data_IF_842934983821
#
_entry.id   IF_842934983821
#
_cell.length_a   1.000
_cell.length_b   1.000
_cell.length_c   1.000
_cell.angle_alpha   90.00
_cell.angle_beta   90.00
_cell.angle_gamma   90.00
#
_symmetry.space_group_name_H-M   'P 1'
#
loop_
_entity.id
_entity.type
_entity.pdbx_description
1 polymer ?
#
# COMPACT_ATOMS: atom_id res chain seq x y z
N UNK A 1 -5.31 -21.53 33.56
CA UNK A 1 -6.68 -20.95 32.05
C UNK A 1 -6.39 -21.03 31.05
N UNK A 2 -7.21 -21.28 29.93
CA UNK A 2 -7.03 -20.96 28.38
C UNK A 2 -7.65 -19.56 27.92
N UNK A 3 -6.77 -19.13 26.96
CA UNK A 3 -7.12 -17.71 26.32
C UNK A 3 -6.59 -17.72 25.24
N UNK A 4 -7.08 -16.34 24.42
CA UNK A 4 -7.17 -16.43 23.13
C UNK A 4 -6.03 -15.30 22.57
N UNK A 5 -5.13 -15.59 21.54
CA UNK A 5 -4.57 -13.93 20.91
C UNK A 5 -5.32 -14.21 19.76
N UNK A 6 -5.45 -12.87 19.53
CA UNK A 6 -6.07 -12.63 17.75
C UNK A 6 -5.27 -11.65 17.08
N UNK A 7 -5.13 -12.40 15.85
CA UNK A 7 -3.82 -11.37 15.21
C UNK A 7 -5.13 -10.75 13.90
N UNK A 8 -5.17 -9.47 14.27
CA UNK A 8 -5.89 -8.90 13.96
C UNK A 8 -5.75 -8.79 11.94
N UNK A 9 -4.41 -8.30 11.54
CA UNK A 9 -3.96 -8.82 10.30
C UNK A 9 -4.32 -9.73 9.26
N UNK A 10 -4.57 -11.03 10.16
CA UNK A 10 -4.76 -12.07 9.45
C UNK A 10 -6.17 -13.35 9.63
N UNK A 11 -7.13 -12.34 10.07
CA UNK A 11 -8.30 -12.67 10.86
C UNK A 11 -8.14 -14.60 11.56
N UNK A 12 -6.70 -14.78 12.73
CA UNK A 12 -6.94 -15.80 13.03
C UNK A 12 -6.97 -15.55 13.84
N UNK A 13 -7.37 -16.63 14.81
CA UNK A 13 -7.03 -16.61 16.80
C UNK A 13 -6.09 -18.16 16.64
N UNK A 14 -5.80 -17.91 18.13
CA UNK A 14 -4.99 -18.97 18.78
C UNK A 14 -5.35 -19.30 19.94
N UNK A 15 -6.04 -20.35 20.43
CA UNK A 15 -5.99 -20.54 21.66
C UNK A 15 -4.99 -20.80 22.54
N UNK A 16 -4.28 -20.63 23.68
CA UNK A 16 -3.09 -20.45 24.28
C UNK A 16 -3.73 -21.20 25.61
N UNK A 17 -2.92 -22.07 26.02
CA UNK A 17 -3.01 -22.94 27.85
C UNK A 17 -1.89 -23.07 28.55
N UNK A 18 -1.96 -21.81 29.21
CA UNK A 18 -0.87 -21.28 30.56
C UNK A 18 0.56 -21.63 30.28
N UNK A 19 0.88 -21.32 28.83
CA UNK A 19 2.22 -21.31 28.22
C UNK A 19 3.24 -20.09 29.13
N UNK A 20 4.92 -20.45 29.24
CA UNK A 20 5.77 -19.82 29.30
C UNK A 20 6.03 -19.62 28.25
N UNK A 21 5.68 -19.39 27.06
CA UNK A 21 6.14 -19.31 25.43
C UNK A 21 5.96 -17.65 25.34
N UNK A 22 7.08 -17.03 24.52
CA UNK A 22 6.88 -15.57 23.66
C UNK A 22 5.83 -15.73 22.70
N UNK A 23 5.50 -14.60 22.80
CA UNK A 23 4.44 -14.40 21.14
C UNK A 23 4.97 -14.88 19.94
N UNK A 24 6.20 -15.02 19.69
CA UNK A 24 7.08 -15.44 18.82
C UNK A 24 6.53 -17.32 18.86
N UNK A 25 6.71 -17.75 19.88
CA UNK A 25 6.80 -18.93 19.75
C UNK A 25 5.54 -19.45 19.65
N UNK A 26 4.63 -18.88 20.23
CA UNK A 26 3.30 -19.11 20.05
C UNK A 26 2.62 -19.00 18.61
N UNK A 27 3.12 -18.13 17.80
CA UNK A 27 2.68 -18.03 16.46
C UNK A 27 3.47 -19.16 15.41
N UNK A 28 5.18 -19.56 15.52
CA UNK A 28 5.77 -20.58 14.97
C UNK A 28 4.91 -21.71 15.08
N UNK A 29 4.66 -22.36 16.46
CA UNK A 29 4.20 -23.43 16.77
C UNK A 29 2.69 -23.67 16.17
N UNK A 30 1.95 -22.38 15.87
CA UNK A 30 0.64 -22.40 15.58
C UNK A 30 0.77 -22.30 13.69
N UNK A 31 1.57 -21.83 13.35
CA UNK A 31 1.94 -21.65 11.92
C UNK A 31 1.60 -20.62 11.40
N UNK A 32 1.59 -19.09 12.27
CA UNK A 32 1.27 -17.97 12.02
C UNK A 32 2.41 -17.45 11.90
N UNK A 33 2.82 -17.55 10.38
CA UNK A 33 3.84 -16.63 9.60
C UNK A 33 4.00 -15.07 10.62
N UNK A 34 5.52 -15.23 11.41
CA UNK A 34 6.10 -14.10 11.85
C UNK A 34 7.43 -13.81 11.51
N UNK A 35 8.21 -13.07 11.00
CA UNK A 35 9.29 -12.57 10.44
C UNK A 35 10.09 -12.54 12.08
N UNK A 36 11.15 -13.14 11.70
CA UNK A 36 12.35 -13.21 13.14
C UNK A 36 13.58 -13.61 12.62
N UNK A 37 14.01 -12.38 11.83
CA UNK A 37 16.16 -12.63 11.42
C UNK A 37 16.95 -13.38 12.48
N UNK A 38 16.75 -13.06 13.58
CA UNK A 38 18.14 -13.51 14.66
C UNK A 38 17.32 -14.72 15.61
N UNK A 39 16.06 -15.21 14.99
CA UNK A 39 15.99 -16.56 15.47
C UNK A 39 15.47 -16.61 16.85
N UNK A 40 14.61 -14.92 16.70
CA UNK A 40 13.63 -14.78 18.70
C UNK A 40 14.99 -14.27 19.77
N UNK A 41 15.90 -14.43 19.14
CA UNK A 41 16.87 -13.82 20.30
C UNK A 41 16.57 -12.15 20.89
N UNK A 42 16.22 -11.82 20.55
CA UNK A 42 15.65 -9.87 20.86
C UNK A 42 17.45 -9.50 19.73
N UNK A 43 17.85 -9.47 19.25
CA UNK A 43 18.87 -9.23 18.46
C UNK A 43 18.31 -8.35 17.38
N UNK A 44 17.00 -8.42 16.65
CA UNK A 44 16.84 -8.01 15.43
C UNK A 44 15.27 -7.41 16.15
N UNK A 45 14.68 -6.27 14.95
CA UNK A 45 13.42 -5.87 15.72
C UNK A 45 12.49 -6.04 14.67
N UNK A 46 12.71 -7.86 13.54
CA UNK A 46 11.40 -8.06 12.57
C UNK A 46 10.56 -8.86 13.13
N UNK A 47 10.65 -9.01 14.50
CA UNK A 47 9.34 -9.83 15.09
C UNK A 47 8.21 -8.60 15.53
N UNK A 48 8.02 -7.49 15.15
CA UNK A 48 7.76 -6.79 15.64
C UNK A 48 5.77 -6.80 15.85
N UNK A 49 5.37 -6.70 17.07
CA UNK A 49 3.79 -6.44 16.57
C UNK A 49 3.02 -5.37 17.44
N UNK A 50 2.08 -4.48 17.03
CA UNK A 50 1.29 -4.23 18.16
C UNK A 50 0.29 -4.25 18.96
N UNK A 51 -0.06 -3.73 19.85
CA UNK A 51 -0.98 -4.71 20.80
C UNK A 51 -2.50 -3.73 20.41
N UNK A 52 -3.35 -4.24 19.76
CA UNK A 52 -4.51 -3.55 19.66
C UNK A 52 -5.44 -3.41 21.16
N UNK A 53 -5.45 -4.69 21.60
CA UNK A 53 -6.18 -4.62 23.20
C UNK A 53 -5.36 -5.69 23.96
N UNK A 54 -5.46 -5.53 24.78
CA UNK A 54 -5.22 -6.02 26.13
C UNK A 54 -3.69 -6.35 26.97
N UNK A 55 -3.09 -5.58 26.27
CA UNK A 55 -1.50 -4.84 26.11
C UNK A 55 -1.31 -5.49 28.45
N UNK A 56 -2.33 -4.91 28.91
CA UNK A 56 -2.38 -4.99 30.51
C UNK A 56 -1.96 -7.04 30.73
N UNK A 57 -2.55 -7.92 30.02
CA UNK A 57 -2.20 -9.55 30.61
C UNK A 57 -0.78 -9.59 29.52
N UNK A 58 0.02 -8.49 29.24
CA UNK A 58 1.47 -9.30 28.82
C UNK A 58 2.39 -8.80 29.71
N UNK A 59 3.52 -9.91 29.58
CA UNK A 59 4.84 -9.28 30.03
C UNK A 59 5.24 -7.65 30.58
N UNK A 60 6.00 -7.51 31.64
CA UNK A 60 6.87 -6.36 31.59
C UNK A 60 7.63 -6.78 30.26
N UNK A 61 8.49 -5.26 29.49
CA UNK A 61 9.14 -5.28 28.86
C UNK A 61 10.61 -6.15 29.13
N UNK A 62 11.25 -6.46 28.89
CA UNK A 62 12.56 -7.06 28.84
C UNK A 62 13.55 -6.04 28.86
N UNK A 63 14.78 -6.57 29.28
CA UNK A 63 16.16 -5.09 28.73
C UNK A 63 16.33 -5.11 27.86
N UNK A 64 16.53 -6.40 27.19
CA UNK A 64 16.45 -5.85 25.48
C UNK A 64 16.01 -5.19 24.78
N UNK A 65 14.57 -5.75 25.08
CA UNK A 65 13.09 -5.19 24.13
C UNK A 65 12.83 -3.81 24.79
N UNK A 66 13.23 -3.01 25.94
CA UNK A 66 13.19 -1.99 26.64
C UNK A 66 14.41 -1.23 25.54
N UNK A 67 15.37 -1.72 25.71
CA UNK A 67 16.52 -1.02 25.19
C UNK A 67 16.53 -0.57 23.60
N UNK A 68 15.77 -1.89 22.75
CA UNK A 68 15.52 -1.44 21.37
C UNK A 68 14.05 -0.05 20.86
N UNK A 69 13.32 -0.43 21.93
CA UNK A 69 12.01 0.21 22.09
C UNK A 69 12.55 1.62 22.41
N UNK A 70 13.32 2.14 23.14
CA UNK A 70 14.22 3.55 23.69
C UNK A 70 14.81 4.15 22.82
N UNK A 71 15.93 3.29 22.23
CA UNK A 71 16.75 4.00 21.23
C UNK A 71 15.77 4.02 19.70
N UNK A 72 14.91 3.53 19.60
CA UNK A 72 13.81 3.51 18.09
C UNK A 72 12.41 4.05 18.22
N UNK A 73 12.58 5.14 19.74
CA UNK A 73 10.87 5.76 19.89
C UNK A 73 9.96 5.30 19.39
N UNK A 74 10.00 3.59 20.01
CA UNK A 74 8.97 3.23 19.46
C UNK A 74 7.06 2.98 20.60
N UNK A 75 5.93 2.94 20.10
CA UNK A 75 5.07 3.60 20.47
C UNK A 75 4.95 2.47 21.44
N UNK A 76 4.26 2.89 22.61
CA UNK A 76 4.28 2.30 24.38
C UNK A 76 3.48 0.55 23.46
N UNK A 77 2.49 0.73 22.77
CA UNK A 77 1.59 -0.79 22.12
C UNK A 77 2.84 -1.63 21.35
N UNK A 78 3.83 -1.23 20.96
CA UNK A 78 4.72 -1.66 20.16
C UNK A 78 5.37 -2.77 20.74
N UNK A 79 5.61 -3.92 20.46
CA UNK A 79 6.26 -4.90 21.66
C UNK A 79 7.58 -5.70 20.34
N UNK A 80 7.81 -6.49 21.12
CA UNK A 80 9.03 -7.49 20.31
C UNK A 80 8.12 -9.01 20.41
N UNK A 81 7.74 -10.00 19.96
CA UNK A 81 6.77 -10.85 19.95
C UNK A 81 7.81 -11.71 20.81
N UNK A 82 9.13 -11.81 20.28
CA UNK A 82 9.91 -13.05 20.97
C UNK A 82 10.56 -12.50 22.64
N UNK A 83 9.81 -11.50 22.82
CA UNK A 83 10.42 -11.31 24.41
C UNK A 83 9.46 -10.56 24.80
N UNK A 84 8.18 -10.88 24.58
CA UNK A 84 6.54 -10.55 25.04
C UNK A 84 5.80 -11.83 25.03
N UNK A 85 5.45 -12.01 26.56
CA UNK A 85 5.01 -13.45 27.18
C UNK A 85 3.25 -12.90 27.71
N UNK A 86 2.28 -13.40 26.88
CA UNK A 86 1.14 -13.36 27.40
C UNK A 86 0.56 -13.96 28.34
N UNK A 87 -0.51 -13.35 29.26
CA UNK A 87 -0.84 -14.02 29.91
C UNK A 87 -2.44 -14.28 30.23
N UNK A 88 -3.35 -13.84 29.32
CA UNK A 88 -4.32 -13.75 29.25
C UNK A 88 -4.91 -13.06 27.44
N UNK A 89 -5.84 -12.90 27.24
CA UNK A 89 -6.27 -12.46 25.78
C UNK A 89 -5.79 -11.16 25.17
N UNK A 90 -5.47 -11.19 24.11
CA UNK A 90 -4.58 -10.15 23.75
C UNK A 90 -5.21 -9.75 22.00
N UNK A 91 -5.02 -9.29 21.64
CA UNK A 91 -5.58 -8.82 20.43
C UNK A 91 -4.41 -7.83 19.68
N UNK A 92 -3.62 -8.21 18.45
CA UNK A 92 -2.73 -8.20 18.37
C UNK A 92 -2.35 -8.04 16.59
N UNK A 93 -1.66 -7.20 16.19
CA UNK A 93 -1.52 -6.94 14.57
C UNK A 93 0.16 -7.04 14.32
N UNK A 94 0.30 -7.68 14.12
CA UNK A 94 2.33 -8.16 13.05
C UNK A 94 2.43 -6.24 12.35
N UNK A 95 3.75 -5.76 12.54
CA UNK A 95 3.91 -4.94 12.13
C UNK A 95 5.41 -4.87 10.74
N UNK A 96 5.78 -6.07 10.69
CA UNK A 96 6.82 -6.59 9.55
C UNK A 96 6.07 -7.63 9.06
N UNK A 97 6.16 -7.67 7.72
CA UNK A 97 5.69 -8.87 6.99
C UNK A 97 6.80 -9.37 6.10
N UNK A 98 7.38 -10.70 5.96
CA UNK A 98 8.65 -11.03 5.06
C UNK A 98 8.26 -10.89 3.66
N UNK A 99 8.43 -10.30 2.76
CA UNK A 99 7.77 -10.51 1.07
C UNK A 99 7.27 -11.76 0.72
N UNK A 100 8.30 -13.15 1.72
CA UNK A 100 7.41 -14.52 1.26
C UNK A 100 5.50 -14.39 2.12
N UNK A 101 5.30 -13.30 3.16
CA UNK A 101 4.40 -13.54 3.76
C UNK A 101 3.14 -12.45 3.25
N UNK A 102 4.08 -11.42 2.75
CA UNK A 102 3.17 -10.08 1.71
C UNK A 102 2.31 -11.04 0.73
N UNK A 103 3.54 -12.11 -0.14
CA UNK A 103 3.12 -12.89 -1.21
C UNK A 103 1.61 -13.84 -0.68
N UNK A 104 1.96 -14.51 0.28
CA UNK A 104 1.05 -15.53 1.01
C UNK A 104 -0.23 -14.97 1.50
N UNK A 105 -0.21 -13.35 1.96
CA UNK A 105 -1.62 -12.79 2.00
C UNK A 105 -2.15 -12.24 0.79
N UNK A 106 -1.57 -11.87 0.19
CA UNK A 106 -1.87 -11.85 -1.45
C UNK A 106 -2.34 -12.87 -2.30
N UNK A 107 -1.98 -14.01 -1.79
CA UNK A 107 -2.56 -15.12 -2.15
C UNK A 107 -3.87 -15.66 -1.57
N UNK A 108 -4.24 -15.13 0.22
CA UNK A 108 -5.89 -14.76 0.28
C UNK A 108 -6.78 -13.93 -0.08
N UNK A 109 -6.01 -13.27 -1.20
CA UNK A 109 -6.69 -11.58 -2.17
C UNK A 109 -6.99 -12.75 -3.36
N UNK A 110 -6.27 -13.69 -3.70
CA UNK A 110 -6.34 -14.74 -5.05
C UNK A 110 -7.84 -15.38 -5.16
N UNK A 111 -8.37 -15.14 -5.81
CA UNK A 111 -9.68 -15.82 -5.73
C UNK A 111 -9.67 -17.18 -5.37
N UNK A 112 -10.58 -17.09 -4.61
CA UNK A 112 -11.70 -18.46 -4.02
C UNK A 112 -11.83 -19.33 -4.98
N UNK A 113 -11.84 -19.22 -6.01
CA UNK A 113 -13.01 -19.39 -7.31
C UNK A 113 -12.20 -21.22 -8.08
N UNK A 114 -13.29 -21.29 -9.23
CA UNK A 114 -12.67 -22.34 -9.64
C UNK A 114 -11.83 -21.50 -11.37
N UNK A 115 -11.03 -22.41 -11.49
CA UNK A 115 -10.10 -21.68 -12.63
C UNK A 115 -10.56 -21.36 -13.52
N UNK A 116 -10.60 -20.45 -14.37
CA UNK A 116 -11.20 -19.92 -15.69
C UNK A 116 -10.48 -19.02 -16.15
N UNK A 117 -10.71 -18.73 -17.64
CA UNK A 117 -10.15 -18.20 -18.78
C UNK A 117 -10.79 -16.56 -17.99
N UNK A 118 -10.04 -15.34 -18.14
CA UNK A 118 -10.75 -13.95 -17.33
C UNK A 118 -9.51 -12.99 -18.38
N UNK A 119 -10.29 -12.07 -18.88
CA UNK A 119 -9.77 -10.80 -19.10
C UNK A 119 -9.25 -10.19 -18.29
N UNK A 120 -7.39 -9.83 -18.17
CA UNK A 120 -6.77 -9.26 -17.39
C UNK A 120 -6.21 -8.18 -17.72
N UNK A 121 -5.59 -6.92 -17.02
CA UNK A 121 -4.46 -6.18 -17.53
C UNK A 121 -3.16 -6.62 -16.75
N UNK A 122 -1.99 -7.11 -17.39
CA UNK A 122 -0.90 -7.60 -17.23
C UNK A 122 -0.04 -6.34 -17.13
N UNK A 123 0.60 -5.83 -15.83
CA UNK A 123 1.65 -4.97 -15.61
C UNK A 123 3.22 -5.88 -15.85
N UNK A 124 3.95 -5.46 -16.42
CA UNK A 124 5.32 -5.87 -16.17
C UNK A 124 6.27 -4.43 -15.80
N UNK A 125 6.78 -4.57 -14.71
CA UNK A 125 8.28 -3.22 -14.32
C UNK A 125 9.35 -3.88 -13.93
N UNK A 126 10.93 -3.57 -14.39
CA UNK A 126 12.24 -3.86 -14.71
C UNK A 126 12.83 -2.79 -14.27
N UNK A 127 13.95 -3.21 -13.57
CA UNK A 127 14.92 -2.41 -13.25
C UNK A 127 15.79 -2.08 -14.75
N UNK A 128 16.19 -0.52 -14.91
CA UNK A 128 17.20 -0.32 -16.09
C UNK A 128 18.81 -0.40 -15.05
N UNK A 129 19.69 -1.38 -16.13
CA UNK A 129 20.69 -1.45 -15.85
C UNK A 129 21.43 -1.80 -14.80
N UNK A 130 20.22 -3.00 -13.77
CA UNK A 130 20.20 -3.44 -12.51
C UNK A 130 21.96 -4.76 -12.90
N UNK A 131 22.06 -5.21 -13.53
CA UNK A 131 23.13 -6.34 -13.95
C UNK A 131 24.10 -5.64 -13.82
N UNK A 132 24.61 -4.12 -14.70
CA UNK A 132 26.07 -3.61 -13.85
C UNK A 132 25.71 -3.32 -12.20
N UNK A 133 24.78 -2.52 -12.22
CA UNK A 133 24.92 -2.54 -10.87
C UNK A 133 25.10 -3.12 -9.49
N UNK A 134 24.38 -4.76 -9.84
CA UNK A 134 24.56 -5.26 -9.06
C UNK A 134 25.92 -6.11 -8.96
N UNK A 135 26.84 -5.86 -9.89
CA UNK A 135 28.05 -5.93 -9.49
C UNK A 135 29.25 -5.32 -8.77
N UNK A 136 28.50 -4.18 -9.14
CA UNK A 136 29.28 -2.99 -8.38
C UNK A 136 28.81 -2.68 -6.58
N UNK A 137 28.01 -3.45 -6.13
CA UNK A 137 27.75 -3.15 -4.97
C UNK A 137 27.73 -4.43 -3.83
N UNK A 138 27.70 -4.05 -2.67
CA UNK A 138 28.07 -5.84 -1.70
C UNK A 138 26.45 -5.61 -1.60
N UNK A 139 26.49 -7.58 -1.46
CA UNK A 139 25.36 -8.15 -1.39
C UNK A 139 24.50 -7.32 -0.33
N UNK A 140 24.39 -7.34 0.67
CA UNK A 140 23.41 -6.57 1.71
C UNK A 140 22.68 -5.16 1.13
N UNK A 141 23.50 -4.31 0.36
CA UNK A 141 23.38 -3.02 -0.14
C UNK A 141 22.37 -3.02 -1.59
N UNK A 142 22.68 -4.22 -1.85
CA UNK A 142 22.22 -4.67 -3.62
C UNK A 142 20.54 -5.09 -2.85
N UNK A 143 20.26 -6.14 -1.69
CA UNK A 143 19.05 -6.92 -0.73
C UNK A 143 18.50 -5.56 0.04
N UNK A 144 19.19 -4.31 0.57
CA UNK A 144 18.38 -3.14 0.77
C UNK A 144 17.37 -2.90 0.02
N UNK A 145 18.09 -2.49 -1.08
CA UNK A 145 17.50 -1.43 -2.27
C UNK A 145 16.48 -2.08 -2.96
N UNK A 146 17.11 -2.97 -3.64
CA UNK A 146 15.43 -4.32 -3.72
C UNK A 146 14.47 -4.01 -2.87
N UNK A 147 14.74 -4.27 -1.50
CA UNK A 147 13.35 -4.40 -0.83
C UNK A 147 12.93 -3.08 -0.81
N UNK A 148 13.34 -1.66 -0.60
CA UNK A 148 12.83 -0.25 -0.94
C UNK A 148 12.32 -0.58 -2.05
N UNK A 149 12.73 -0.34 -3.33
CA UNK A 149 12.36 -0.82 -4.75
C UNK A 149 10.92 -1.14 -4.65
N UNK A 150 11.06 -2.64 -4.36
CA UNK A 150 9.71 -3.55 -4.68
C UNK A 150 8.50 -3.13 -3.32
N UNK A 151 8.77 -2.14 -2.04
CA UNK A 151 7.78 -1.97 -1.65
C UNK A 151 7.32 -0.40 -2.19
N UNK A 152 8.06 0.51 -2.41
CA UNK A 152 7.72 1.81 -3.50
C UNK A 152 6.99 1.17 -4.52
N UNK A 153 7.71 0.66 -5.48
CA UNK A 153 6.82 -0.11 -6.68
C UNK A 153 5.75 -0.62 -6.47
N UNK A 154 5.14 -1.43 -5.56
CA UNK A 154 4.61 -2.34 -4.96
C UNK A 154 3.01 -1.76 -4.71
N UNK A 155 3.47 -0.97 -4.13
CA UNK A 155 2.01 -0.01 -3.32
C UNK A 155 1.32 0.53 -4.25
N UNK A 156 1.39 1.06 -5.31
CA UNK A 156 0.60 1.51 -6.61
C UNK A 156 -0.12 0.76 -7.14
N UNK A 157 0.52 -1.16 -7.52
CA UNK A 157 -0.37 -1.93 -8.00
C UNK A 157 -1.29 -2.15 -6.83
N UNK A 158 -1.16 -1.98 -5.87
CA UNK A 158 -2.48 -2.33 -4.48
C UNK A 158 -3.27 -1.80 -4.18
N UNK A 159 -2.40 -0.30 -4.67
CA UNK A 159 -3.83 1.16 -4.16
C UNK A 159 -4.76 1.22 -5.49
N UNK A 160 -4.44 0.41 -6.75
CA UNK A 160 -5.07 0.15 -7.64
C UNK A 160 -5.72 -1.16 -8.12
N UNK A 161 -5.89 -1.89 -7.44
CA UNK A 161 -6.92 -3.18 -7.26
C UNK A 161 -5.79 -4.04 -7.94
N UNK A 162 -5.23 -3.79 -7.98
CA UNK A 162 -3.99 -5.10 -8.63
C UNK A 162 -3.62 -6.09 -7.58
N UNK A 163 -2.97 -7.28 -8.07
CA UNK A 163 -2.28 -8.05 -7.25
C UNK A 163 -0.59 -8.41 -7.73
N UNK A 164 0.13 -8.33 -6.65
CA UNK A 164 1.80 -8.33 -6.77
C UNK A 164 1.67 -9.91 -7.38
N UNK A 165 1.50 -10.06 -8.54
CA UNK A 165 1.68 -11.68 -9.17
C UNK A 165 3.01 -12.59 -8.57
N UNK A 166 4.45 -11.85 -9.12
CA UNK A 166 5.50 -12.38 -8.46
C UNK A 166 6.59 -11.02 -8.48
N UNK A 167 7.64 -11.77 -7.78
CA UNK A 167 8.77 -10.47 -7.80
C UNK A 167 9.93 -11.91 -8.24
N UNK A 168 10.71 -11.38 -9.52
CA UNK A 168 11.37 -12.10 -10.32
C UNK A 168 12.76 -11.29 -10.71
N UNK A 169 13.40 -11.39 -9.39
CA UNK A 169 15.23 -10.54 -9.82
C UNK A 169 14.37 -9.06 -9.50
N UNK A 170 15.13 -8.43 -10.25
CA UNK A 170 14.45 -6.95 -10.24
C UNK A 170 13.36 -6.69 -10.64
N UNK A 171 12.20 -7.40 -11.47
CA UNK A 171 11.13 -7.18 -12.21
C UNK A 171 9.93 -7.82 -10.89
N UNK A 172 8.79 -6.69 -11.33
CA UNK A 172 7.61 -6.75 -10.51
C UNK A 172 6.93 -7.07 -11.41
N UNK A 173 6.14 -8.03 -11.52
CA UNK A 173 4.39 -7.99 -11.81
C UNK A 173 3.31 -8.00 -11.24
N UNK A 174 2.67 -7.21 -11.56
CA UNK A 174 1.12 -6.67 -11.60
C UNK A 174 0.19 -7.24 -12.18
N UNK A 175 -1.03 -7.69 -11.77
CA UNK A 175 -1.87 -8.13 -12.44
C UNK A 175 -3.29 -7.27 -12.06
N UNK A 176 -4.06 -7.59 -12.86
CA UNK A 176 -5.27 -6.49 -12.55
C UNK A 176 -6.61 -7.01 -13.27
N UNK A 177 -7.97 -6.83 -12.28
CA UNK A 177 -8.69 -8.13 -12.91
C UNK A 177 -8.93 -9.43 -12.32
N UNK A 178 -8.07 -10.31 -11.81
CA UNK A 178 -8.35 -11.51 -11.06
C UNK A 178 -9.37 -12.00 -10.83
N UNK A 179 -10.21 -10.29 -10.00
CA UNK A 179 -11.53 -11.04 -9.03
C UNK A 179 -13.08 -10.34 -10.01
N UNK A 180 -12.81 -10.32 -11.11
CA UNK A 180 -13.13 -9.53 -11.88
C UNK A 180 -13.84 -8.27 -12.26
N UNK A 181 -14.60 -7.23 -12.69
CA UNK A 181 -14.25 -5.82 -13.29
C UNK A 181 -14.37 -5.45 -14.60
N UNK A 182 -14.65 -4.37 -15.16
CA UNK A 182 -15.01 -3.82 -16.28
C UNK A 182 -13.37 -4.02 -17.03
N UNK A 183 -13.45 -4.32 -18.41
CA UNK A 183 -12.19 -4.22 -19.66
C UNK A 183 -11.57 -2.36 -18.69
N UNK A 184 -12.65 -1.22 -18.60
CA UNK A 184 -11.78 -0.16 -18.76
C UNK A 184 -11.46 -0.17 -17.29
N UNK A 185 -12.01 -0.49 -16.51
CA UNK A 185 -11.34 -0.13 -15.43
C UNK A 185 -10.22 -1.16 -14.82
N UNK A 186 -10.08 -2.31 -15.47
CA UNK A 186 -8.87 -2.90 -15.17
C UNK A 186 -7.75 -2.18 -15.82
N UNK A 187 -8.26 -1.59 -16.97
CA UNK A 187 -6.63 -0.91 -17.93
C UNK A 187 -6.69 0.62 -17.35
N UNK A 188 -7.45 0.72 -16.78
CA UNK A 188 -7.33 2.49 -16.32
C UNK A 188 -6.63 2.28 -14.98
N UNK A 189 -6.90 1.54 -14.21
CA UNK A 189 -5.99 1.21 -13.24
C UNK A 189 -4.70 0.68 -13.27
N UNK A 190 -4.16 -0.26 -13.92
CA UNK A 190 -3.33 -0.47 -14.35
C UNK A 190 -2.07 0.07 -14.75
N UNK A 191 -3.25 1.42 -15.77
CA UNK A 191 -2.16 2.60 -15.82
C UNK A 191 -1.86 3.90 -15.12
N UNK A 192 -2.95 3.81 -14.01
CA UNK A 192 -3.08 4.59 -12.66
C UNK A 192 -1.59 3.58 -11.69
N UNK A 193 -1.74 2.47 -11.96
CA UNK A 193 -0.31 2.34 -10.91
C UNK A 193 0.96 2.26 -11.76
N UNK A 194 0.97 1.87 -13.47
CA UNK A 194 2.40 2.32 -13.15
C UNK A 194 2.68 4.02 -13.95
N UNK A 195 1.84 5.13 -13.44
CA UNK A 195 1.91 6.16 -13.34
C UNK A 195 2.17 6.35 -12.00
N UNK A 196 2.21 5.78 -11.07
CA UNK A 196 2.17 5.70 -9.55
C UNK A 196 3.37 5.30 -9.26
N UNK A 197 3.61 4.49 -9.67
CA UNK A 197 5.40 3.82 -9.55
C UNK A 197 5.91 5.03 -10.52
N UNK A 198 5.84 5.67 -11.57
CA UNK A 198 6.86 6.80 -11.81
C UNK A 198 7.15 7.95 -10.53
N UNK A 199 6.07 8.30 -9.88
CA UNK A 199 5.99 8.99 -8.74
C UNK A 199 6.93 8.47 -7.56
N UNK A 200 6.46 6.90 -7.52
CA UNK A 200 7.41 6.45 -5.88
C UNK A 200 8.80 6.27 -6.32
N UNK A 201 9.07 6.26 -7.46
CA UNK A 201 10.50 5.89 -8.35
C UNK A 201 11.31 6.79 -7.89
N UNK A 202 10.90 8.08 -8.37
CA UNK A 202 11.12 9.53 -8.52
C UNK A 202 11.56 9.85 -6.86
N UNK A 203 10.52 9.58 -6.17
CA UNK A 203 10.67 10.07 -4.34
C UNK A 203 11.78 8.93 -3.76
N UNK A 204 11.50 7.91 -4.33
CA UNK A 204 13.02 6.58 -3.89
C UNK A 204 14.51 7.11 -3.83
N UNK A 205 14.40 7.72 -5.12
CA UNK A 205 15.50 8.48 -5.95
C UNK A 205 16.19 9.52 -5.09
N UNK A 206 15.24 10.59 -4.52
CA UNK A 206 15.55 12.53 -4.17
C UNK A 206 15.63 11.73 -2.54
N UNK A 207 14.74 11.15 -2.09
CA UNK A 207 14.57 11.39 -0.63
C UNK A 207 15.64 10.20 0.01
N UNK A 208 15.64 8.61 -0.39
CA UNK A 208 15.87 7.71 0.17
C UNK A 208 17.44 7.41 -0.29
N UNK A 209 17.90 7.12 -1.79
CA UNK A 209 19.00 6.47 -2.00
C UNK A 209 19.76 8.00 -2.52
N UNK A 210 19.83 9.28 -2.40
CA UNK A 210 20.55 10.19 -2.78
C UNK A 210 21.75 10.09 -2.46
N UNK A 211 22.01 9.50 -0.70
CA UNK A 211 22.79 9.22 0.47
C UNK A 211 24.14 8.10 -0.13
N UNK A 212 23.21 7.58 -1.07
CA UNK A 212 23.62 6.13 -1.57
C UNK A 212 24.56 6.36 -3.27
N UNK A 213 24.48 7.35 -3.75
CA UNK A 213 24.86 7.95 -5.00
C UNK A 213 24.48 7.07 -6.23
N UNK A 214 23.08 6.69 -5.89
CA UNK A 214 22.37 5.58 -6.84
C UNK A 214 21.56 6.17 -7.09
N UNK A 215 21.18 6.02 -8.82
CA UNK A 215 20.01 6.63 -9.54
C UNK A 215 19.17 5.20 -10.25
N UNK A 216 18.05 4.72 -9.50
CA UNK A 216 17.42 3.71 -10.26
C UNK A 216 16.81 4.41 -11.31
N UNK A 217 16.31 3.44 -12.53
CA UNK A 217 15.23 3.57 -13.61
C UNK A 217 14.59 2.65 -13.60
N UNK A 218 13.44 2.42 -14.12
CA UNK A 218 12.27 1.17 -14.39
C UNK A 218 11.98 1.79 -15.93
N UNK A 219 11.20 0.66 -16.36
CA UNK A 219 10.84 0.91 -17.97
C UNK A 219 9.41 -0.39 -17.23
N UNK A 220 8.14 -0.12 -17.71
CA UNK A 220 6.90 -0.86 -17.09
C UNK A 220 6.17 -0.79 -18.86
N UNK A 221 5.49 -2.48 -18.68
CA UNK A 221 5.13 -2.65 -19.99
C UNK A 221 4.03 -2.82 -19.52
N UNK A 222 2.92 -2.53 -20.46
CA UNK A 222 1.12 -2.99 -19.67
C UNK A 222 0.48 -3.58 -20.94
N UNK A 223 0.02 -5.22 -20.85
CA UNK A 223 -1.04 -5.45 -22.10
C UNK A 223 -2.40 -5.85 -21.34
N UNK A 224 -3.15 -6.43 -22.46
CA UNK A 224 -4.55 -6.65 -21.99
C UNK A 224 -5.12 -8.06 -22.69
N UNK A 225 -5.49 -8.91 -21.83
CA UNK A 225 -5.96 -9.84 -22.93
C UNK A 225 -6.93 -11.02 -22.03
N UNK A 226 -7.19 -12.25 -23.01
CA UNK A 226 -7.57 -13.44 -21.90
C UNK A 226 -6.13 -14.32 -21.52
N UNK A 227 -6.11 -14.47 -20.10
CA UNK A 227 -5.49 -15.59 -19.23
C UNK A 227 -6.03 -16.17 -18.94
N UNK A 228 -5.68 -17.71 -18.49
CA UNK A 228 -6.27 -18.72 -17.33
C UNK A 228 -5.70 -18.12 -15.73
N UNK A 229 -6.70 -17.69 -14.96
CA UNK A 229 -6.84 -17.36 -13.93
C UNK A 229 -6.68 -18.03 -12.82
N UNK A 230 -6.17 -19.07 -11.84
CA UNK A 230 -6.15 -19.45 -11.05
C UNK A 230 -5.50 -20.76 -10.21
N UNK A 231 -5.74 -21.93 -8.88
CA UNK A 231 -4.15 -22.16 -8.96
C UNK A 231 -3.78 -23.36 -9.47
N UNK A 232 -2.84 -23.80 -9.31
CA UNK A 232 -2.35 -24.57 -10.16
C UNK A 232 -0.86 -25.22 -9.58
N UNK A 233 -0.19 -26.44 -9.42
CA UNK A 233 0.38 -27.61 -9.17
C UNK A 233 0.28 -28.44 -8.57
N UNK A 234 1.04 -28.66 -7.58
CA UNK A 234 0.85 -30.58 -7.09
C UNK A 234 -0.52 -30.18 -6.02
N UNK A 235 -1.30 -31.05 -5.69
CA UNK A 235 -2.30 -31.36 -5.00
C UNK A 235 -1.94 -30.62 -3.54
N UNK A 236 -0.98 -31.05 -2.98
CA UNK A 236 -0.48 -30.25 -1.29
C UNK A 236 -0.09 -28.92 -1.43
N UNK A 237 0.22 -28.50 -2.86
CA UNK A 237 1.29 -26.86 -3.27
C UNK A 237 0.31 -26.75 -4.22
N UNK A 238 -0.15 -25.74 -4.37
CA UNK A 238 -1.29 -25.09 -5.65
C UNK A 238 -0.63 -23.62 -5.11
N UNK A 239 -0.73 -23.11 -6.27
CA UNK A 239 -0.43 -21.74 -5.92
C UNK A 239 -0.74 -20.96 -7.46
N UNK A 240 -1.23 -19.58 -6.74
CA UNK A 240 -2.29 -18.64 -7.85
C UNK A 240 -0.86 -18.66 -8.90
N UNK A 241 -1.87 -18.95 -10.11
CA UNK A 241 -1.32 -18.81 -11.09
C UNK A 241 -2.09 -18.30 -12.52
N UNK A 242 -1.20 -17.41 -13.24
CA UNK A 242 -1.81 -16.99 -14.39
C UNK A 242 -0.87 -17.25 -15.75
N UNK A 243 -1.89 -17.67 -16.49
CA UNK A 243 -1.10 -18.51 -17.75
C UNK A 243 -1.75 -17.92 -18.75
N UNK A 244 -0.76 -17.41 -19.86
CA UNK A 244 -1.40 -17.15 -21.30
C UNK A 244 -0.71 -16.02 -21.80
N UNK A 245 -0.98 -16.40 -22.61
CA UNK A 245 -0.18 -15.12 -24.06
C UNK A 245 -0.11 -13.61 -23.64
N UNK A 246 -0.88 -13.45 -22.39
CA UNK A 246 -0.51 -11.86 -22.87
C UNK A 246 0.03 -11.58 -21.33
N UNK A 247 0.55 -12.37 -20.61
CA UNK A 247 1.70 -12.42 -19.60
C UNK A 247 2.98 -12.17 -20.44
N UNK A 248 3.35 -13.21 -21.82
CA UNK A 248 4.22 -13.07 -22.22
C UNK A 248 4.59 -11.81 -23.37
N UNK A 249 3.40 -11.26 -23.68
CA UNK A 249 3.69 -10.00 -24.38
C UNK A 249 3.56 -9.25 -23.62
N UNK A 250 2.97 -8.77 -22.23
CA UNK A 250 3.62 -7.55 -21.62
C UNK A 250 4.75 -7.55 -21.02
N UNK A 251 5.53 -8.72 -20.48
CA UNK A 251 6.83 -8.82 -20.77
C UNK A 251 7.90 -8.19 -21.80
N UNK A 252 7.28 -8.97 -23.15
CA UNK A 252 8.40 -8.27 -24.54
C UNK A 252 8.15 -6.48 -24.50
N UNK A 253 6.57 -5.81 -23.95
CA UNK A 253 6.33 -4.87 -24.41
C UNK A 253 7.01 -4.00 -23.37
N UNK A 254 7.43 -4.34 -22.51
CA UNK A 254 8.03 -3.88 -20.87
C UNK A 254 9.78 -4.17 -21.86
N UNK A 255 10.36 -5.33 -22.33
CA UNK A 255 11.75 -4.86 -22.98
C UNK A 255 11.74 -4.00 -23.98
N UNK A 256 10.54 -3.89 -24.14
CA UNK A 256 10.83 -2.77 -25.84
C UNK A 256 10.95 -1.41 -25.06
N UNK A 257 11.04 -0.59 -23.96
CA UNK A 257 10.93 0.42 -23.32
C UNK A 257 12.50 0.65 -23.10
N UNK A 258 13.64 -0.15 -23.44
CA UNK A 258 14.92 0.17 -23.24
C UNK A 258 15.44 0.73 -25.11
N UNK A 259 15.06 0.07 -26.01
CA UNK A 259 14.93 0.47 -27.65
C UNK A 259 14.27 2.05 -27.29
N UNK A 260 13.05 1.71 -27.16
CA UNK A 260 12.26 2.95 -27.25
C UNK A 260 12.45 4.17 -26.70
N UNK A 261 13.23 4.05 -25.38
CA UNK A 261 13.62 5.10 -24.50
C UNK A 261 12.54 5.27 -23.71
N UNK A 262 11.29 4.70 -24.14
CA UNK A 262 9.94 5.55 -22.88
C UNK A 262 9.81 4.88 -21.71
N UNK A 263 9.38 5.20 -20.86
CA UNK A 263 9.07 4.91 -19.54
C UNK A 263 8.05 3.63 -19.22
N UNK A 264 6.89 4.16 -19.92
CA UNK A 264 5.70 3.23 -20.16
C UNK A 264 5.41 3.30 -21.51
N UNK A 265 5.04 1.60 -21.78
CA UNK A 265 4.37 1.41 -22.81
C UNK A 265 3.02 0.38 -22.42
N UNK A 266 2.12 0.55 -23.64
CA UNK A 266 1.19 0.21 -23.52
C UNK A 266 0.73 -0.74 -24.76
N UNK A 267 0.40 -2.04 -24.45
CA UNK A 267 -0.27 -2.17 -26.25
C UNK A 267 -1.25 -2.10 -27.00
N UNK A 268 -2.19 -1.75 -27.80
CA UNK A 268 -3.36 -1.85 -28.53
C UNK A 268 -4.48 -2.15 -27.90
N UNK A 269 -4.65 -2.90 -27.53
CA UNK A 269 -5.84 -4.17 -26.17
C UNK A 269 -5.77 -3.27 -25.25
N UNK A 270 -4.59 -1.96 -24.35
CA UNK A 270 -5.18 -1.85 -23.44
C UNK A 270 -5.81 -0.71 -23.99
N UNK A 271 -5.12 0.48 -25.16
CA UNK A 271 -5.42 1.79 -26.01
C UNK A 271 -7.41 0.79 -26.48
N UNK A 272 -7.54 0.26 -26.71
CA UNK A 272 -8.61 -0.21 -27.27
C UNK A 272 -9.91 -0.72 -26.16
N UNK A 273 -9.14 -0.90 -24.96
CA UNK A 273 -10.27 -1.31 -23.50
C UNK A 273 -10.44 -0.08 -22.94
N UNK A 274 -10.01 1.72 -23.53
CA UNK A 274 -10.34 2.83 -22.30
C UNK A 274 -10.85 3.55 -23.70
N UNK A 275 -11.71 4.59 -22.89
CA UNK A 275 -12.48 5.65 -23.61
C UNK A 275 -11.17 6.45 -24.20
N UNK A 276 -11.55 7.09 -25.39
CA UNK A 276 -11.03 8.01 -26.62
C UNK A 276 -10.67 9.02 -25.72
N UNK A 277 -9.45 9.62 -25.60
CA UNK A 277 -8.79 11.34 -25.27
C UNK A 277 -8.72 11.69 -23.67
N UNK A 278 -8.74 10.05 -22.80
CA UNK A 278 -8.49 10.47 -21.30
C UNK A 278 -7.11 10.33 -21.49
N UNK A 279 -5.83 9.71 -22.22
CA UNK A 279 -4.95 9.93 -21.49
C UNK A 279 -3.99 10.47 -22.82
N UNK A 280 -3.22 11.46 -21.67
CA UNK A 280 -1.65 11.86 -22.58
C UNK A 280 -0.80 10.91 -22.84
N UNK A 281 -0.80 10.66 -24.60
CA UNK A 281 0.01 9.75 -25.36
C UNK A 281 1.24 10.69 -26.09
N UNK A 282 2.27 9.87 -25.68
CA UNK A 282 3.81 9.84 -26.48
C UNK A 282 3.78 9.38 -28.17
N UNK A 283 4.93 8.96 -27.99
CA UNK A 283 4.94 8.58 -29.66
C UNK A 283 4.89 6.72 -29.59
N UNK A 284 4.02 6.53 -31.15
CA UNK A 284 3.41 5.67 -31.22
C UNK A 284 4.75 4.12 -31.62
N UNK A 285 4.44 3.43 -31.91
CA UNK A 285 5.48 2.23 -32.24
C UNK A 285 5.06 1.05 -33.16
N UNK A 286 5.26 0.92 -33.77
CA UNK A 286 5.08 -0.47 -34.49
C UNK A 286 6.24 -1.77 -35.08
N UNK A 287 6.06 -2.47 -33.96
CA UNK A 287 7.49 -3.30 -33.55
C UNK A 287 7.10 -4.76 -33.94
N UNK A 288 8.38 -5.36 -33.63
CA UNK A 288 8.39 -7.37 -33.63
C UNK A 288 8.54 -7.30 -32.30
N UNK A 289 7.61 -7.98 -31.58
CA UNK A 289 7.64 -8.70 -31.07
C UNK A 289 8.29 -10.17 -30.76
N UNK A 290 9.73 -10.48 -30.28
CA UNK A 290 10.21 -12.00 -30.45
C UNK A 290 8.93 -13.04 -29.57
N UNK A 291 9.04 -13.72 -31.02
CA UNK A 291 8.06 -15.16 -31.33
C UNK A 291 6.87 -14.51 -31.40
N UNK A 292 6.18 -13.43 -31.81
CA UNK A 292 4.77 -13.56 -32.17
C UNK A 292 5.15 -13.23 -33.59
N UNK A 293 3.85 -13.29 -34.89
CA UNK A 293 3.34 -12.81 -35.74
C UNK A 293 2.72 -11.49 -35.84
N UNK A 294 3.63 -10.70 -36.77
CA UNK A 294 3.00 -9.53 -37.30
C UNK A 294 3.76 -8.37 -36.16
N UNK A 295 3.29 -7.05 -36.37
CA UNK A 295 3.59 -6.03 -35.84
C UNK A 295 3.24 -5.70 -34.50
N UNK A 296 3.79 -5.42 -33.33
CA UNK A 296 2.43 -4.92 -32.54
C UNK A 296 2.68 -3.30 -32.55
N UNK A 297 1.63 -2.88 -32.27
CA UNK A 297 1.32 -1.67 -32.21
C UNK A 297 1.33 -1.09 -30.11
N UNK A 298 2.43 -0.32 -30.24
CA UNK A 298 2.68 0.24 -28.88
C UNK A 298 2.43 1.74 -28.84
N UNK A 299 2.42 1.66 -27.65
CA UNK A 299 1.65 3.29 -27.45
C UNK A 299 2.62 3.88 -26.06
N UNK A 300 3.16 5.04 -25.87
CA UNK A 300 3.84 5.73 -24.84
C UNK A 300 2.64 6.45 -23.68
N UNK A 301 2.66 6.15 -23.40
CA UNK A 301 2.08 6.67 -21.77
C UNK A 301 2.29 7.94 -21.27
N UNK A 302 2.53 8.98 -20.92
CA UNK A 302 2.62 10.12 -20.20
C UNK A 302 2.08 10.82 -19.50
N UNK A 303 0.54 10.33 -19.23
CA UNK A 303 -0.27 10.98 -17.93
C UNK A 303 -1.95 10.42 -18.84
N UNK A 304 -2.62 11.47 -17.95
CA UNK A 304 -3.96 11.78 -18.01
C UNK A 304 -3.77 13.30 -18.75
N UNK A 305 -4.60 13.11 -19.92
CA UNK A 305 -5.16 14.72 -20.22
C UNK A 305 -5.83 15.59 -19.03
N UNK A 306 -6.52 15.02 -18.69
CA UNK A 306 -7.32 15.85 -17.01
C UNK A 306 -6.80 15.28 -16.13
N UNK A 307 -7.04 15.97 -15.04
CA UNK A 307 -6.65 15.19 -13.43
C UNK A 307 -7.22 14.07 -13.11
N UNK A 308 -7.09 13.29 -12.92
CA UNK A 308 -7.12 11.88 -12.20
C UNK A 308 -6.83 11.95 -10.70
N UNK A 309 -8.09 12.68 -9.96
CA UNK A 309 -7.79 12.92 -8.25
C UNK A 309 -7.28 11.85 -7.79
N UNK A 310 -7.66 10.20 -8.19
CA UNK A 310 -7.00 8.85 -7.29
C UNK A 310 -5.31 8.86 -7.90
N UNK A 311 -4.89 9.09 -8.99
CA UNK A 311 -3.14 9.11 -8.86
C UNK A 311 -2.81 10.41 -8.17
N UNK A 312 -3.53 11.78 -8.37
CA UNK A 312 -2.60 12.76 -6.96
C UNK A 312 -2.65 12.68 -5.63
N UNK A 313 -4.36 12.01 -5.47
CA UNK A 313 -3.64 11.74 -3.99
C UNK A 313 -3.07 10.34 -3.37
N UNK A 314 -3.07 9.85 -4.68
CA UNK A 314 -1.77 8.01 -4.39
C UNK A 314 0.07 9.15 -4.35
N UNK A 315 -0.03 9.48 -4.96
CA UNK A 315 1.25 10.45 -5.57
C UNK A 315 1.48 11.48 -4.39
N UNK A 316 0.69 11.86 -3.91
CA UNK A 316 1.29 13.13 -2.84
C UNK A 316 1.18 12.78 -1.17
N UNK A 317 0.31 11.42 -1.51
CA UNK A 317 0.18 11.29 0.19
C UNK A 317 1.54 10.05 1.15
N UNK A 318 2.08 9.99 0.13
CA UNK A 318 3.70 9.53 0.76
C UNK A 318 4.32 10.77 1.08
N UNK A 319 4.50 11.77 0.31
CA UNK A 319 4.99 13.22 0.36
C UNK A 319 4.89 13.88 1.76
N UNK A 320 2.99 14.01 1.99
CA UNK A 320 2.25 14.31 3.31
C UNK A 320 2.39 13.69 4.63
N UNK A 321 3.13 12.55 4.46
CA UNK A 321 2.94 11.53 5.73
C UNK A 321 4.21 11.11 5.68
N UNK A 322 5.12 11.39 4.99
CA UNK A 322 6.94 11.36 5.07
C UNK A 322 7.60 11.59 6.85
N UNK A 323 6.49 12.45 7.50
CA UNK A 323 7.06 12.73 9.27
C UNK A 323 5.32 12.79 9.27
N UNK A 324 4.75 11.65 9.59
CA UNK A 324 3.36 11.80 10.20
C UNK A 324 3.01 11.86 11.72
N UNK A 325 4.03 12.46 12.25
CA UNK A 325 3.99 12.93 13.31
C UNK A 325 4.06 14.22 13.62
N UNK A 326 4.78 14.80 12.62
CA UNK A 326 4.74 16.38 12.55
C UNK A 326 3.31 16.90 11.46
N UNK A 327 3.10 15.73 10.80
CA UNK A 327 2.02 16.32 9.75
C UNK A 327 0.68 16.24 10.67
N UNK A 328 0.24 15.37 11.73
CA UNK A 328 -0.68 15.36 13.04
C UNK A 328 -0.48 17.03 13.91
N UNK A 329 0.95 17.01 14.12
CA UNK A 329 0.78 18.20 14.98
C UNK A 329 0.58 19.49 14.28
N UNK A 330 0.98 19.68 12.99
CA UNK A 330 0.65 20.73 12.14
C UNK A 330 -1.13 20.67 12.27
N UNK A 331 -1.47 19.30 12.08
CA UNK A 331 -3.35 19.33 11.95
C UNK A 331 -3.93 19.67 12.90
N UNK A 332 -3.49 19.25 14.30
CA UNK A 332 -4.06 19.74 15.97
C UNK A 332 -3.69 21.16 16.34
N UNK A 333 -2.90 21.42 15.92
CA UNK A 333 -2.22 22.99 16.30
C UNK A 333 -3.55 23.51 15.54
N UNK A 334 -3.39 23.68 13.95
CA UNK A 334 -4.78 24.11 13.29
C UNK A 334 -5.84 24.19 13.85
N UNK A 335 -6.65 22.91 14.18
CA UNK A 335 -7.84 23.02 14.62
C UNK A 335 -7.88 23.64 15.97
N UNK A 336 -7.12 23.31 17.14
CA UNK A 336 -6.89 24.00 18.33
C UNK A 336 -7.16 25.65 18.20
N UNK A 337 -6.30 26.20 17.16
CA UNK A 337 -6.11 28.06 17.00
C UNK A 337 -7.39 28.09 16.66
N UNK A 338 -8.24 27.32 16.16
CA UNK A 338 -9.50 27.53 15.33
C UNK A 338 -10.67 27.42 16.10
N UNK A 339 -10.73 27.05 16.45
CA UNK A 339 -11.87 26.08 18.00
C UNK A 339 -11.01 25.63 18.71
N UNK A 340 -10.90 26.12 19.87
CA UNK A 340 -10.07 26.10 21.16
C UNK A 340 -10.96 25.08 21.87
N UNK A 341 -11.65 25.05 22.07
CA UNK A 341 -13.10 24.20 22.64
C UNK A 341 -13.27 22.37 22.57
N UNK A 342 -12.47 22.30 21.29
CA UNK A 342 -12.39 20.91 20.42
C UNK A 342 -11.22 20.24 21.07
N UNK A 343 -10.43 21.21 21.94
CA UNK A 343 -9.55 20.32 22.70
C UNK A 343 -10.34 19.23 24.06
N UNK A 344 -11.29 19.62 24.20
CA UNK A 344 -12.43 18.80 25.37
C UNK A 344 -12.71 17.42 24.50
N UNK A 345 -12.79 17.42 23.77
CA UNK A 345 -13.39 16.34 22.97
C UNK A 345 -12.01 15.21 22.84
N UNK A 346 -10.71 15.42 23.05
CA UNK A 346 -9.77 14.59 22.83
C UNK A 346 -9.48 14.26 24.67
N UNK A 347 -9.68 13.06 25.28
CA UNK A 347 -9.03 12.70 26.39
C UNK A 347 -7.65 12.11 26.22
N UNK A 348 -7.18 11.23 24.91
CA UNK A 348 -6.57 10.81 24.84
C UNK A 348 -4.88 11.40 24.39
N UNK A 349 -3.82 11.10 24.60
CA UNK A 349 -2.25 11.54 23.74
C UNK A 349 -2.24 11.64 22.73
N UNK A 350 -2.35 12.72 22.76
CA UNK A 350 -2.04 14.08 21.07
C UNK A 350 -1.34 13.06 20.04
N UNK A 351 -0.18 12.42 20.35
CA UNK A 351 0.75 11.36 19.40
C UNK A 351 0.17 10.24 18.79
N UNK A 352 -1.16 10.22 19.84
CA UNK A 352 -2.12 8.17 19.44
C UNK A 352 -3.06 8.70 18.59
N UNK A 353 -3.60 9.84 19.09
CA UNK A 353 -4.17 10.66 17.54
C UNK A 353 -4.02 10.90 16.77
N UNK A 354 -2.93 11.58 16.45
CA UNK A 354 -2.29 12.11 15.46
C UNK A 354 -1.90 10.92 14.75
N UNK A 355 -1.42 9.36 15.18
CA UNK A 355 -1.13 8.01 13.81
C UNK A 355 -2.56 7.90 13.82
N UNK A 356 -3.77 8.33 14.73
CA UNK A 356 -5.16 7.49 14.38
C UNK A 356 -5.65 8.21 12.96
N UNK A 357 -5.31 9.34 13.09
CA UNK A 357 -5.38 10.42 11.64
C UNK A 357 -4.79 10.28 10.83
N UNK A 358 -3.20 10.05 10.32
CA UNK A 358 -2.51 10.18 9.38
C UNK A 358 -2.83 8.33 9.11
N UNK A 359 -3.10 7.12 9.70
CA UNK A 359 -3.57 5.92 9.22
C UNK A 359 -5.14 5.60 8.24
N UNK A 360 -5.70 6.85 9.15
CA UNK A 360 -6.99 7.01 8.26
C UNK A 360 -7.10 7.59 6.99
N UNK A 361 -6.30 8.59 6.64
CA UNK A 361 -6.12 9.73 5.81
C UNK A 361 -5.58 8.17 4.69
N UNK A 362 -4.55 7.46 5.02
CA UNK A 362 -4.14 6.69 4.14
C UNK A 362 -5.11 5.03 3.98
N UNK A 363 -5.79 4.82 4.68
CA UNK A 363 -7.22 4.24 4.41
C UNK A 363 -7.76 4.57 3.80
N UNK A 364 -8.17 5.95 3.58
CA UNK A 364 -9.26 6.55 2.15
C UNK A 364 -8.22 6.42 1.08
N UNK A 365 -7.15 6.98 1.09
CA UNK A 365 -6.81 6.71 -0.23
C UNK A 365 -6.38 5.31 -0.79
N UNK A 366 -6.18 4.51 0.06
CA UNK A 366 -6.35 3.04 -0.19
C UNK A 366 -7.29 2.75 -0.92
N UNK A 367 -8.35 3.06 0.04
CA UNK A 367 -9.78 2.52 -0.73
C UNK A 367 -10.41 3.02 -1.63
N UNK A 368 -9.78 3.96 -2.31
CA UNK A 368 -10.40 5.04 -3.40
C UNK A 368 -10.74 4.27 -4.57
N UNK A 369 -9.67 3.53 -4.90
CA UNK A 369 -9.53 2.60 -5.98
C UNK A 369 -10.93 1.32 -5.73
N UNK A 370 -11.82 1.49 -4.47
CA UNK A 370 -13.01 0.49 -4.25
C UNK A 370 -14.02 1.66 -3.42
N UNK A 371 -15.05 2.05 -4.02
CA UNK A 371 -15.78 3.31 -3.57
C UNK A 371 -16.87 2.66 -2.84
N UNK A 372 -17.46 1.06 -3.06
CA UNK A 372 -18.21 0.73 -2.08
C UNK A 372 -17.46 0.78 -0.46
N UNK A 373 -16.27 -0.08 -0.54
CA UNK A 373 -15.99 -0.16 0.69
C UNK A 373 -15.54 1.03 1.11
N UNK A 374 -15.32 2.16 0.69
CA UNK A 374 -14.55 3.78 0.93
C UNK A 374 -16.13 4.20 1.97
N UNK A 375 -17.35 4.36 0.77
CA UNK A 375 -18.63 4.69 1.64
C UNK A 375 -18.91 4.00 3.18
N UNK A 376 -18.85 2.91 2.90
CA UNK A 376 -18.91 1.89 4.32
C UNK A 376 -18.33 2.44 5.47
N UNK A 377 -16.89 2.40 4.74
CA UNK A 377 -15.85 2.96 6.30
C UNK A 377 -16.08 3.93 6.70
N UNK A 378 -16.75 5.50 5.78
CA UNK A 378 -16.61 6.52 6.11
C UNK A 378 -17.88 7.12 6.78
N UNK A 379 -19.34 5.85 6.52
CA UNK A 379 -20.00 6.29 6.88
C UNK A 379 -20.09 5.49 8.87
N UNK A 380 -19.30 4.88 8.99
CA UNK A 380 -18.82 4.25 9.97
C UNK A 380 -17.96 5.14 11.11
N UNK A 381 -17.38 5.99 10.56
CA UNK A 381 -16.55 6.90 11.41
C UNK A 381 -17.06 7.83 11.03
N UNK A 382 -18.39 8.69 10.26
CA UNK A 382 -19.18 9.55 10.76
C UNK A 382 -20.25 8.90 12.44
N UNK A 383 -20.67 8.23 12.66
CA UNK A 383 -21.53 7.43 13.44
C UNK A 383 -20.71 7.75 14.44
N UNK A 384 -19.53 7.70 14.33
CA UNK A 384 -18.64 7.70 15.24
C UNK A 384 -17.73 8.89 16.01
N UNK A 385 -18.16 10.12 14.84
CA UNK A 385 -17.50 11.27 15.29
C UNK A 385 -18.92 11.64 16.12
N UNK A 386 -20.33 11.25 15.83
CA UNK A 386 -21.39 11.98 16.57
C UNK A 386 -21.28 11.47 18.06
N UNK A 387 -20.75 10.17 18.27
CA UNK A 387 -20.84 9.35 19.34
C UNK A 387 -19.47 10.30 21.00
N UNK A 388 -18.50 11.10 19.91
CA UNK A 388 -17.96 11.69 20.67
C UNK A 388 -17.93 13.10 20.53
N UNK A 389 -19.10 13.23 20.08
CA UNK A 389 -19.54 14.66 20.57
C UNK A 389 -19.39 16.25 19.30
N UNK A 390 -18.61 15.25 18.12
CA UNK A 390 -18.19 15.93 17.21
C UNK A 390 -19.95 16.48 16.19
N UNK A 391 -20.06 17.62 16.19
CA UNK A 391 -21.33 18.70 15.56
C UNK A 391 -20.82 19.26 13.91
N UNK A 392 -22.23 19.29 13.55
CA UNK A 392 -21.97 19.72 12.22
C UNK A 392 -21.01 20.59 11.71
N UNK A 393 -21.37 22.01 13.05
CA UNK A 393 -19.96 22.90 13.20
C UNK A 393 -18.72 22.77 12.84
N UNK A 394 -18.47 21.99 13.35
CA UNK A 394 -17.03 21.10 13.21
C UNK A 394 -16.34 20.77 12.26
N UNK A 395 -17.13 19.88 10.92
CA UNK A 395 -16.45 19.88 9.74
C UNK A 395 -16.01 20.73 9.00
N UNK A 396 -16.41 22.29 8.84
CA UNK A 396 -16.15 23.24 8.20
C UNK A 396 -14.51 23.51 8.84
N UNK A 397 -14.48 23.72 10.40
CA UNK A 397 -12.77 23.59 11.09
C UNK A 397 -12.15 22.77 9.92
N UNK A 398 -12.38 21.41 10.46
CA UNK A 398 -11.53 19.81 10.60
C UNK A 398 -11.33 20.41 8.88
N UNK A 399 -11.82 20.33 7.65
CA UNK A 399 -11.74 20.90 6.31
C UNK A 399 -10.83 21.61 5.91
N UNK A 400 -11.24 22.83 6.87
CA UNK A 400 -9.88 24.18 6.61
C UNK A 400 -8.56 24.10 7.19
N UNK A 401 -8.44 23.42 8.38
CA UNK A 401 -7.24 22.72 8.92
C UNK A 401 -6.57 21.98 8.24
N UNK A 402 -7.65 21.10 7.89
CA UNK A 402 -6.62 19.74 6.88
C UNK A 402 -5.99 20.57 5.63
N UNK A 403 -6.60 21.21 5.33
CA UNK A 403 -6.21 21.90 3.58
C UNK A 403 -4.90 22.65 4.03
N UNK A 404 -4.77 23.77 4.92
CA UNK A 404 -3.74 24.40 5.49
C UNK A 404 -2.79 23.27 5.81
N UNK A 405 -2.80 22.11 6.40
CA UNK A 405 -1.76 20.91 7.08
C UNK A 405 -1.37 20.47 5.45
N UNK A 406 -2.33 20.15 4.78
CA UNK A 406 -1.58 19.69 3.09
C UNK A 406 -0.74 20.44 2.19
N UNK A 407 -1.23 21.82 2.43
CA UNK A 407 -0.45 23.05 1.95
C UNK A 407 0.35 23.28 2.61
N UNK A 408 0.85 23.18 3.73
CA UNK A 408 2.15 23.53 4.63
C UNK A 408 3.19 22.49 4.37
N UNK A 409 2.48 21.45 4.09
CA UNK A 409 3.79 19.85 4.41
C UNK A 409 4.12 19.52 3.07
N UNK A 410 3.12 19.72 1.70
CA UNK A 410 3.10 19.15 0.57
C UNK A 410 4.08 20.73 -0.08
N UNK A 411 4.09 21.94 0.84
CA UNK A 411 5.01 23.07 0.21
C UNK A 411 5.24 23.12 -1.17
N UNK A 412 6.44 23.01 -1.57
CA UNK A 412 6.98 23.38 -2.75
C UNK A 412 6.88 22.02 -3.71
N UNK A 413 6.45 21.48 -3.48
CA UNK A 413 5.80 19.87 -4.02
C UNK A 413 4.09 20.10 -4.34
N UNK A 414 3.56 20.76 -3.88
CA UNK A 414 1.67 21.37 -4.37
C UNK A 414 1.99 21.06 -5.96
N UNK A 415 0.76 21.27 -6.54
CA UNK A 415 0.51 21.59 -7.82
C UNK A 415 -1.03 21.61 -7.74
N UNK A 416 -1.62 22.53 -8.46
CA UNK A 416 -2.94 22.98 -8.91
C UNK A 416 -4.06 21.34 -8.24
N UNK A 417 -3.38 20.46 -9.56
CA UNK A 417 -4.32 19.44 -9.22
C UNK A 417 -4.02 19.02 -7.96
N UNK A 418 -3.20 18.58 -7.74
CA UNK A 418 -3.01 17.74 -6.24
C UNK A 418 -3.86 18.64 -5.37
N UNK A 419 -3.90 19.74 -5.04
CA UNK A 419 -4.83 20.69 -4.17
C UNK A 419 -5.91 20.52 -4.42
N UNK A 420 -6.36 20.76 -5.66
CA UNK A 420 -7.88 20.22 -6.16
C UNK A 420 -8.12 18.56 -5.89
N UNK A 421 -7.64 17.95 -5.94
CA UNK A 421 -7.62 16.19 -5.47
C UNK A 421 -8.12 16.20 -3.86
N UNK A 422 -7.07 16.91 -3.00
CA UNK A 422 -7.91 17.23 -2.00
C UNK A 422 -8.71 17.52 -1.68
N UNK A 423 -9.06 18.70 -2.27
CA UNK A 423 -9.92 19.34 -2.10
C UNK A 423 -11.59 18.61 -1.87
N UNK A 424 -11.49 18.06 -3.56
CA UNK A 424 -12.60 17.89 -3.67
C UNK A 424 -12.52 16.46 -2.91
N UNK A 425 -12.06 15.99 -2.63
CA UNK A 425 -11.88 14.63 -1.65
C UNK A 425 -12.53 14.18 -0.35
N UNK A 426 -11.84 15.67 0.21
CA UNK A 426 -12.07 16.02 1.14
C UNK A 426 -13.29 16.71 1.43
N UNK A 427 -13.83 17.26 0.51
CA UNK A 427 -15.51 17.97 0.59
C UNK A 427 -16.14 16.33 0.28
N UNK A 428 -16.12 15.84 -0.78
CA UNK A 428 -17.24 14.55 -0.57
C UNK A 428 -16.97 13.46 0.91
N UNK A 429 -15.65 13.46 1.34
CA UNK A 429 -15.52 12.86 2.52
C UNK A 429 -16.62 13.49 3.88
N UNK A 430 -16.44 14.21 3.49
CA UNK A 430 -16.74 15.18 4.88
C UNK A 430 -18.42 15.50 4.74
N UNK A 431 -18.44 15.95 3.81
CA UNK A 431 -20.40 15.15 3.20
C UNK A 431 -20.89 14.31 3.60
N UNK A 432 -20.00 13.05 3.22
CA UNK A 432 -20.64 11.94 3.35
C UNK A 432 -20.68 11.39 5.17
N UNK A 433 -19.52 12.15 5.77
CA UNK A 433 -20.03 11.54 6.51
C UNK A 433 -20.59 12.22 7.55
N UNK A 434 -21.12 13.85 7.37
CA UNK A 434 -22.48 14.61 7.91
C UNK A 434 -23.49 13.99 7.81
N UNK A 435 -23.57 13.43 6.56
CA UNK A 435 -25.37 12.61 6.42
C UNK A 435 -25.60 11.97 7.85
N UNK A 436 -25.12 11.23 8.42
CA UNK A 436 -25.36 11.04 9.58
C UNK A 436 -25.39 11.73 10.79
N UNK A 437 -25.57 13.09 10.58
CA UNK A 437 -25.87 13.96 11.41
C UNK A 437 -27.01 14.48 10.99
N UNK A 438 -27.88 14.57 10.14
CA UNK A 438 -29.25 14.41 9.54
C UNK A 438 -30.16 13.25 9.89
N UNK A 439 -30.18 12.70 10.33
CA UNK A 439 -30.67 10.94 10.72
C UNK A 439 -31.38 11.22 11.91
N UNK A 440 -31.11 12.42 12.86
CA UNK A 440 -31.22 12.34 14.45
C UNK A 440 -32.20 13.30 14.78
N UNK A 441 -32.54 14.38 13.59
CA UNK A 441 -33.04 15.64 13.46
C UNK A 441 -34.38 15.17 12.64
#
# INVERSE_FOLDING_TARGET
MSFKITYAGLDKQVEVQDDLDSILDISTRNQIPHLHECGGHGRCTTCRIRVLDGIQNLSAKTPTEREASFIRKWDPSIRLACQTYPKGPVVLQRLIWSMAEVTALQKELAPEGRAEERPIAVLFCDLRNFTPMSSQNMNFDLAYMLNRFYTAMGEPILMNNGIIYQYVGDEIIGVFGTTGGTREKNCTDAIRAALGMQYALEHLNKVELKDLDLELKSGIGINFGKAYVGHLGHPTHRQFSVIGDPVNVASRIQGMTKTTKTKILVSLNVMNSIRENILDTGQEFELELAGKEGLAQLTEIKGFKEMDSQLELQSSLHLMLNDQDAFAHIFYEKVFEKSPETRLLFKRNMQDQGRLLTHMLSGIVYTLARPDHLISGIKALGKNHVQYGVTAAHYPIVREALLETIDTVLGTNKTPNTMNAWQTSLDFILEEMQQWNKVKT
#
